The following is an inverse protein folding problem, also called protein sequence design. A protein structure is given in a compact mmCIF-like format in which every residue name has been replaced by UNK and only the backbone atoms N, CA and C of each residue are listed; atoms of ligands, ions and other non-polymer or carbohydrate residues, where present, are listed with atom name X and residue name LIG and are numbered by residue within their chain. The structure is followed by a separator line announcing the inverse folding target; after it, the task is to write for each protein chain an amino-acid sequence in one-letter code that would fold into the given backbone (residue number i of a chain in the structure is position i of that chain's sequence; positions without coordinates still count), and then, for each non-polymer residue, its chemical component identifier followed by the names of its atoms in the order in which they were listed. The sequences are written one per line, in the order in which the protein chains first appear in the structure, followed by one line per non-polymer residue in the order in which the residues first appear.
data_IF_777833689087
#
_entry.id   IF_777833689087
#
_cell.length_a   1.000
_cell.length_b   1.000
_cell.length_c   1.000
_cell.angle_alpha   90.00
_cell.angle_beta   90.00
_cell.angle_gamma   90.00
#
_symmetry.space_group_name_H-M   'P 1'
#
loop_
_entity.id
_entity.type
_entity.pdbx_description
1 polymer ?
#
# COMPACT_ATOMS: atom_id res chain seq x y z
N UNK A 1 36.44 24.48 -12.87
CA UNK A 1 35.81 25.73 -12.46
C UNK A 1 34.32 25.55 -12.41
N UNK A 2 33.52 25.37 -11.45
CA UNK A 2 32.22 25.17 -11.66
C UNK A 2 31.10 26.28 -12.13
N UNK A 3 30.72 26.21 -13.01
CA UNK A 3 29.25 27.22 -13.92
C UNK A 3 28.21 26.53 -13.48
N UNK A 4 27.73 28.10 -12.78
CA UNK A 4 26.11 28.06 -12.34
C UNK A 4 25.80 28.84 -13.22
N UNK A 5 24.46 28.41 -13.87
CA UNK A 5 23.70 28.75 -14.79
C UNK A 5 22.47 29.74 -13.89
N UNK A 6 22.26 31.03 -14.68
CA UNK A 6 21.08 31.67 -14.02
C UNK A 6 19.72 30.66 -13.84
N UNK A 7 19.17 29.68 -14.57
CA UNK A 7 18.36 29.16 -13.97
C UNK A 7 18.34 28.32 -12.88
N UNK A 8 19.66 27.63 -12.76
CA UNK A 8 19.72 27.05 -11.38
C UNK A 8 20.52 28.03 -10.13
N UNK A 9 19.80 29.38 -10.59
CA UNK A 9 20.10 30.23 -9.32
C UNK A 9 18.76 30.22 -9.25
N UNK A 10 17.61 30.47 -10.18
CA UNK A 10 16.23 30.50 -9.86
C UNK A 10 15.56 29.55 -9.28
N UNK A 11 16.10 28.26 -9.22
CA UNK A 11 15.25 27.26 -8.70
C UNK A 11 16.23 26.91 -7.25
N UNK A 12 17.04 27.61 -7.43
CA UNK A 12 17.76 27.86 -5.76
C UNK A 12 16.99 29.06 -4.66
N UNK A 13 17.25 29.88 -5.04
CA UNK A 13 15.84 30.94 -4.48
C UNK A 13 14.25 30.71 -4.33
N UNK A 14 14.10 29.67 -5.40
CA UNK A 14 12.49 29.27 -5.05
C UNK A 14 12.53 28.42 -3.95
N UNK A 15 13.56 27.41 -3.88
CA UNK A 15 13.05 26.63 -2.54
C UNK A 15 13.68 27.48 -1.17
N UNK A 16 14.01 28.53 -1.16
CA UNK A 16 14.63 29.09 0.09
C UNK A 16 13.24 29.68 0.79
N UNK A 17 12.05 30.14 -0.44
CA UNK A 17 10.67 30.95 0.18
C UNK A 17 10.14 29.43 0.52
N UNK A 18 10.05 28.05 0.76
CA UNK A 18 9.28 27.32 1.25
C UNK A 18 9.44 26.58 2.73
N UNK A 19 10.39 27.47 3.56
CA UNK A 19 10.62 27.55 4.56
C UNK A 19 10.01 28.53 5.79
N UNK A 20 9.57 29.91 4.81
CA UNK A 20 9.03 31.30 5.56
C UNK A 20 7.66 31.25 5.82
N UNK A 21 6.80 30.13 7.10
CA UNK A 21 6.10 30.34 7.50
C UNK A 21 6.09 30.20 8.63
N UNK A 22 5.75 31.74 8.78
CA UNK A 22 5.41 32.01 10.37
C UNK A 22 4.39 31.40 10.96
N UNK A 23 4.32 30.58 11.87
CA UNK A 23 3.52 29.69 12.67
C UNK A 23 2.71 31.02 13.80
N UNK A 24 1.72 32.08 13.74
CA UNK A 24 1.20 32.55 14.44
C UNK A 24 0.38 31.24 15.28
N UNK A 25 0.56 31.37 17.12
CA UNK A 25 0.33 30.60 17.66
C UNK A 25 -0.79 31.63 18.80
N UNK A 26 -2.00 31.49 18.38
CA UNK A 26 -2.92 32.44 18.77
C UNK A 26 -2.80 31.83 20.54
N UNK A 27 -2.61 32.51 21.31
CA UNK A 27 -2.51 31.94 22.81
C UNK A 27 -3.82 31.81 23.82
N UNK A 28 -5.33 31.84 22.94
CA UNK A 28 -6.25 31.77 23.51
C UNK A 28 -7.30 30.74 23.22
N UNK A 29 -6.66 29.79 22.74
CA UNK A 29 -7.31 28.49 22.01
C UNK A 29 -7.25 27.13 23.29
N UNK A 30 -8.58 26.95 23.85
CA UNK A 30 -8.28 26.10 24.95
C UNK A 30 -7.89 24.66 24.69
N UNK A 31 -6.86 24.14 24.75
CA UNK A 31 -6.25 22.77 24.48
C UNK A 31 -7.88 21.93 24.36
N UNK A 32 -8.49 21.50 23.77
CA UNK A 32 -9.78 20.51 23.68
C UNK A 32 -8.72 19.18 23.64
N UNK A 33 -8.16 18.37 24.08
CA UNK A 33 -7.14 16.62 23.66
C UNK A 33 -8.31 16.27 22.67
N UNK A 34 -8.14 16.58 21.71
CA UNK A 34 -8.50 15.34 20.62
C UNK A 34 -7.95 14.59 20.35
N UNK A 35 -8.57 13.28 20.52
CA UNK A 35 -7.95 12.12 20.38
C UNK A 35 -8.00 11.20 19.54
N UNK A 36 -7.51 10.00 19.17
CA UNK A 36 -7.09 9.27 18.36
C UNK A 36 -8.61 8.46 18.62
N UNK A 37 -9.25 8.40 16.90
CA UNK A 37 -10.56 7.60 17.17
C UNK A 37 -10.40 6.03 16.54
N UNK A 38 -10.58 4.82 17.18
CA UNK A 38 -10.03 3.80 16.31
C UNK A 38 -11.32 3.60 15.45
N UNK A 39 -11.78 3.64 14.17
CA UNK A 39 -13.18 3.30 13.48
C UNK A 39 -13.15 1.90 13.54
N UNK A 40 -12.08 1.34 13.21
CA UNK A 40 -12.93 -0.66 12.88
C UNK A 40 -11.18 -1.57 12.89
N UNK A 41 -11.83 -2.40 12.85
CA UNK A 41 -10.63 -3.13 12.83
C UNK A 41 -11.29 -4.88 12.03
N UNK A 42 -10.69 -5.20 10.77
CA UNK A 42 -11.27 -6.76 10.34
C UNK A 42 -10.50 -7.83 10.03
N UNK A 43 -11.03 -9.00 10.46
CA UNK A 43 -10.09 -9.77 9.63
C UNK A 43 -10.90 -10.72 8.57
N UNK A 44 -9.69 -10.76 7.57
CA UNK A 44 -10.86 -11.35 6.50
C UNK A 44 -9.62 -12.81 5.93
N UNK A 45 -10.43 -14.19 5.94
CA UNK A 45 -10.36 -14.85 5.85
C UNK A 45 -10.68 -15.50 4.02
N UNK A 46 -9.35 -15.75 3.38
CA UNK A 46 -10.17 -16.84 1.88
C UNK A 46 -9.54 -17.75 1.86
N UNK A 47 -10.15 -18.40 1.17
CA UNK A 47 -9.95 -19.95 0.24
C UNK A 47 -10.13 -19.92 -1.01
N UNK A 48 -9.27 -19.98 -1.87
CA UNK A 48 -9.47 -20.78 -2.78
C UNK A 48 -8.66 -22.03 -3.21
N UNK A 49 -9.72 -22.70 -4.35
CA UNK A 49 -9.26 -24.34 -4.62
C UNK A 49 -9.57 -24.27 -5.77
N UNK A 50 -8.94 -25.16 -6.80
CA UNK A 50 -8.56 -25.22 -8.29
C UNK A 50 -8.37 -26.40 -8.80
N UNK A 51 -9.29 -27.10 -9.77
CA UNK A 51 -8.71 -28.71 -9.63
C UNK A 51 -9.09 -28.87 -11.56
N UNK A 52 -7.90 -29.24 -12.04
CA UNK A 52 -8.33 -29.40 -13.61
C UNK A 52 -7.19 -30.32 -14.66
N UNK A 53 -7.01 -30.54 -15.54
CA UNK A 53 -6.11 -31.54 -15.84
C UNK A 53 -5.74 -30.55 -17.45
N UNK A 54 -6.28 -29.85 -18.19
CA UNK A 54 -6.03 -28.92 -19.05
C UNK A 54 -4.75 -27.28 -19.02
N UNK A 55 -3.56 -27.81 -18.14
CA UNK A 55 -2.43 -26.92 -18.41
C UNK A 55 -2.50 -26.33 -19.53
N UNK A 56 -2.57 -25.38 -19.32
CA UNK A 56 -1.98 -23.83 -20.34
C UNK A 56 -0.53 -24.08 -20.71
N UNK A 57 0.33 -24.46 -19.87
CA UNK A 57 2.00 -24.23 -19.94
C UNK A 57 2.27 -25.92 -20.94
N UNK A 58 1.68 -26.43 -20.59
CA UNK A 58 2.19 -27.78 -21.44
C UNK A 58 1.19 -28.14 -22.44
N UNK A 59 0.39 -27.50 -23.16
CA UNK A 59 -0.32 -27.17 -24.02
C UNK A 59 -1.88 -28.04 -24.26
N UNK A 60 -2.06 -28.14 -22.79
CA UNK A 60 -3.42 -28.85 -22.36
C UNK A 60 -3.38 -30.16 -22.22
N UNK A 61 -2.13 -30.17 -21.87
CA UNK A 61 -2.29 -31.51 -21.23
C UNK A 61 -1.20 -31.76 -19.71
N UNK A 62 -1.85 -31.50 -18.23
CA UNK A 62 -1.34 -31.67 -17.07
C UNK A 62 -2.01 -30.88 -16.36
N UNK A 63 -1.43 -31.28 -15.00
CA UNK A 63 -2.74 -30.88 -13.76
C UNK A 63 -2.74 -29.17 -13.46
N UNK A 64 -4.23 -28.68 -13.11
CA UNK A 64 -3.80 -27.34 -12.70
C UNK A 64 -4.47 -26.94 -11.70
N UNK A 65 -3.72 -28.31 -10.39
CA UNK A 65 -4.63 -28.08 -8.56
C UNK A 65 -3.90 -26.93 -8.28
N UNK A 66 -4.12 -25.94 -8.19
CA UNK A 66 -3.66 -25.07 -6.63
C UNK A 66 -4.61 -24.67 -5.94
N UNK A 67 -3.91 -24.78 -4.88
CA UNK A 67 -4.61 -24.30 -3.45
C UNK A 67 -4.45 -23.04 -2.74
N UNK A 68 -5.03 -21.75 -1.85
CA UNK A 68 -4.52 -21.29 -1.67
C UNK A 68 -5.32 -20.62 -0.36
N UNK A 69 -4.95 -19.78 0.48
CA UNK A 69 -5.09 -20.05 2.05
C UNK A 69 -4.66 -18.60 2.54
N UNK A 70 -5.41 -17.49 2.74
CA UNK A 70 -5.05 -16.11 2.54
C UNK A 70 -6.09 -15.55 4.02
N UNK A 71 -5.17 -14.81 4.75
CA UNK A 71 -5.69 -13.99 5.99
C UNK A 71 -5.32 -12.80 5.99
N UNK A 72 -5.84 -11.78 6.31
CA UNK A 72 -5.73 -10.35 6.26
C UNK A 72 -6.24 -9.96 7.55
N UNK A 73 -5.46 -8.79 8.10
CA UNK A 73 -6.12 -7.92 9.27
C UNK A 73 -5.76 -6.68 8.94
N UNK A 74 -6.70 -6.17 8.86
CA UNK A 74 -6.90 -4.82 8.54
C UNK A 74 -7.12 -3.92 9.65
N UNK A 75 -6.97 -2.40 9.96
CA UNK A 75 -7.21 -1.80 11.00
C UNK A 75 -7.10 0.02 10.36
N UNK A 76 -8.22 0.38 10.58
CA UNK A 76 -8.56 1.78 10.63
C UNK A 76 -8.58 2.91 11.64
N UNK A 77 -8.28 4.14 11.61
CA UNK A 77 -7.97 5.27 12.61
C UNK A 77 -7.84 6.47 12.06
N UNK A 78 -9.01 7.49 12.52
CA UNK A 78 -9.43 8.43 12.42
C UNK A 78 -9.24 9.68 13.67
N UNK A 79 -8.46 11.18 13.11
CA UNK A 79 -8.32 12.29 14.00
C UNK A 79 -8.55 13.00 13.14
N UNK A 80 -9.59 13.97 13.95
CA UNK A 80 -10.22 15.31 13.14
C UNK A 80 -8.96 16.33 14.13
N UNK A 81 -9.12 17.09 13.76
CA UNK A 81 -8.40 18.35 14.69
C UNK A 81 -9.63 19.57 14.65
N UNK A 82 -10.92 19.33 14.19
CA UNK A 82 -11.90 20.25 14.47
C UNK A 82 -11.67 21.40 13.93
N UNK A 83 -10.98 21.78 12.84
CA UNK A 83 -10.33 22.88 12.30
C UNK A 83 -10.65 22.36 10.31
N UNK A 84 -11.49 21.83 10.14
CA UNK A 84 -12.29 21.03 9.20
C UNK A 84 -11.09 19.98 8.32
N UNK A 85 -10.37 19.48 8.96
CA UNK A 85 -9.22 18.48 8.46
C UNK A 85 -9.55 17.19 9.19
N UNK A 86 -9.51 16.36 8.33
CA UNK A 86 -9.80 14.83 8.89
C UNK A 86 -9.01 14.30 8.76
N UNK A 87 -7.82 13.41 9.55
CA UNK A 87 -6.75 12.66 9.19
C UNK A 87 -7.05 11.08 9.62
N UNK A 88 -7.12 10.11 8.10
CA UNK A 88 -7.14 8.61 8.35
C UNK A 88 -5.83 8.37 8.40
N UNK A 89 -5.77 6.98 8.87
CA UNK A 89 -4.83 6.37 9.18
C UNK A 89 -5.00 5.00 9.19
N UNK A 90 -4.41 3.76 8.42
CA UNK A 90 -5.22 2.16 7.94
C UNK A 90 -3.54 1.59 7.69
N UNK A 91 -3.79 0.37 8.30
CA UNK A 91 -2.89 -0.47 8.50
C UNK A 91 -3.10 -2.00 7.74
N UNK A 92 -2.33 -2.88 7.42
CA UNK A 92 -3.19 -4.01 7.17
C UNK A 92 -2.10 -5.02 6.88
N UNK A 93 -1.70 -6.09 7.34
CA UNK A 93 -1.14 -7.22 7.52
C UNK A 93 -1.45 -8.84 6.80
N UNK A 94 -1.13 -8.80 5.45
CA UNK A 94 -2.06 -10.24 5.36
C UNK A 94 -0.68 -11.54 5.08
N UNK A 95 -1.21 -13.00 5.40
CA UNK A 95 -0.33 -13.82 5.50
C UNK A 95 -1.17 -15.23 4.46
N UNK A 96 -0.36 -15.18 3.23
CA UNK A 96 -0.68 -16.25 1.80
C UNK A 96 -0.42 -17.18 2.23
N UNK A 97 -1.08 -18.52 2.25
CA UNK A 97 -0.57 -20.10 2.25
C UNK A 97 -0.60 -20.59 0.48
N UNK A 98 0.03 -20.51 -0.32
CA UNK A 98 -0.34 -20.63 -1.55
C UNK A 98 0.53 -22.65 -2.11
N UNK A 99 -0.01 -23.07 -3.02
CA UNK A 99 0.52 -24.59 -3.35
C UNK A 99 -0.16 -24.69 -4.77
N UNK A 100 0.87 -25.19 -5.64
CA UNK A 100 0.51 -25.23 -6.99
C UNK A 100 0.97 -26.83 -7.44
N UNK A 101 0.27 -27.37 -8.41
CA UNK A 101 0.76 -28.55 -8.72
C UNK A 101 1.74 -28.80 -9.74
N UNK A 102 1.54 -27.41 -10.45
CA UNK A 102 3.06 -26.69 -11.69
C UNK A 102 4.08 -26.52 -11.46
N UNK A 103 4.39 -25.78 -10.29
CA UNK A 103 5.83 -25.50 -9.92
C UNK A 103 6.68 -26.38 -9.45
N UNK A 104 6.00 -28.04 -9.21
CA UNK A 104 6.81 -29.23 -9.04
C UNK A 104 7.24 -29.74 -10.26
N UNK A 105 6.85 -29.01 -11.98
CA UNK A 105 8.04 -29.60 -13.24
C UNK A 105 9.09 -28.39 -13.81
N UNK A 106 9.49 -27.76 -12.45
CA UNK A 106 10.57 -26.63 -12.75
C UNK A 106 12.20 -27.21 -12.35
N UNK A 107 11.50 -27.77 -11.21
CA UNK A 107 12.73 -28.21 -9.85
C UNK A 107 13.01 -29.68 -10.08
N UNK A 108 14.36 -30.21 -11.01
CA UNK A 108 14.70 -31.60 -11.17
C UNK A 108 15.24 -32.27 -9.88
N UNK A 109 14.87 -31.80 -8.67
CA UNK A 109 14.93 -32.66 -7.47
C UNK A 109 13.65 -33.10 -6.54
N UNK A 110 13.16 -34.68 -6.72
CA UNK A 110 12.25 -35.06 -6.22
C UNK A 110 12.60 -35.43 -4.79
N UNK A 111 11.92 -34.69 -4.30
CA UNK A 111 11.96 -34.85 -2.40
C UNK A 111 10.29 -34.15 -2.07
N UNK A 112 9.41 -35.05 -2.17
CA UNK A 112 8.42 -34.66 -0.99
C UNK A 112 7.45 -33.80 -1.09
N UNK A 113 6.22 -33.45 -1.68
CA UNK A 113 5.18 -32.43 -1.58
C UNK A 113 5.25 -31.62 -0.47
N UNK A 114 6.80 -30.78 -1.34
CA UNK A 114 6.75 -29.42 -0.75
C UNK A 114 7.01 -28.16 -1.60
N UNK A 115 5.95 -27.64 -2.12
CA UNK A 115 6.08 -26.27 -3.05
C UNK A 115 5.18 -25.36 -2.48
N UNK A 116 5.13 -25.12 -0.70
CA UNK A 116 3.65 -24.57 -0.15
C UNK A 116 4.90 -23.04 -0.01
N UNK A 117 4.60 -21.78 -0.91
CA UNK A 117 4.88 -20.60 -0.32
C UNK A 117 4.21 -20.24 0.08
N UNK A 118 4.66 -19.40 1.37
CA UNK A 118 4.40 -18.21 2.14
C UNK A 118 4.36 -17.04 1.57
N UNK A 119 3.49 -15.88 1.69
CA UNK A 119 3.31 -14.57 1.61
C UNK A 119 3.23 -13.99 2.48
N UNK A 120 4.10 -13.10 2.82
CA UNK A 120 3.32 -11.94 4.42
C UNK A 120 3.84 -10.37 3.58
N UNK A 121 2.56 -10.07 3.39
CA UNK A 121 2.38 -8.36 2.69
C UNK A 121 1.97 -7.66 3.85
N UNK A 122 2.84 -6.52 4.64
CA UNK A 122 2.29 -5.64 5.51
C UNK A 122 1.62 -4.01 4.41
N UNK A 123 0.74 -3.54 4.74
CA UNK A 123 0.57 -2.47 3.97
C UNK A 123 0.44 -1.23 4.98
N UNK A 124 0.91 0.32 4.70
CA UNK A 124 -0.20 1.45 5.37
C UNK A 124 0.08 2.28 4.36
N UNK A 125 -1.27 3.15 4.75
CA UNK A 125 -2.60 3.95 4.42
C UNK A 125 -2.37 5.59 5.10
N UNK A 126 -2.23 6.56 4.56
CA UNK A 126 -2.41 7.47 5.27
C UNK A 126 -3.17 8.87 4.12
N UNK A 127 -4.04 9.14 4.71
CA UNK A 127 -5.01 10.17 3.88
C UNK A 127 -5.15 11.63 5.10
N UNK A 128 -5.06 12.45 4.61
CA UNK A 128 -5.86 14.10 4.45
C UNK A 128 -7.02 14.21 3.69
N UNK A 129 -8.23 14.59 4.50
CA UNK A 129 -9.91 15.37 4.15
C UNK A 129 -9.65 16.39 4.55
N UNK A 130 -10.53 17.16 3.52
CA UNK A 130 -10.54 18.86 3.82
C UNK A 130 -12.11 18.87 3.80
N UNK A 131 -13.05 18.59 5.35
CA UNK A 131 -14.05 18.68 5.53
C UNK A 131 -15.25 19.32 4.66
N UNK A 132 -14.35 20.85 3.93
CA UNK A 132 -15.11 22.05 3.91
C UNK A 132 -14.94 21.80 1.94
N UNK A 133 -14.23 21.08 2.09
CA UNK A 133 -14.25 21.10 0.38
C UNK A 133 -14.34 19.39 -0.15
N UNK A 134 -14.41 18.41 0.68
CA UNK A 134 -14.71 17.20 0.78
C UNK A 134 -13.61 16.65 -0.29
N UNK A 135 -12.32 17.54 -0.71
CA UNK A 135 -10.58 17.07 -1.15
C UNK A 135 -10.15 16.39 -0.17
N UNK A 136 -9.35 15.07 -0.36
CA UNK A 136 -8.69 14.13 0.05
C UNK A 136 -7.36 14.34 -0.78
N UNK A 137 -5.96 13.61 -0.01
CA UNK A 137 -4.73 13.56 -0.49
C UNK A 137 -4.45 12.67 0.81
N UNK A 138 -3.54 11.23 0.17
CA UNK A 138 -3.35 10.58 0.63
C UNK A 138 -2.03 9.51 -0.16
N UNK A 139 -1.33 8.82 0.60
CA UNK A 139 -0.64 7.99 0.02
C UNK A 139 -0.67 6.87 0.83
N UNK A 140 0.43 5.97 0.25
CA UNK A 140 0.55 4.46 1.33
C UNK A 140 1.64 3.72 0.62
N UNK A 141 2.33 2.98 1.74
CA UNK A 141 3.43 2.31 1.48
C UNK A 141 3.20 0.61 1.81
N UNK A 142 3.41 -0.46 1.04
CA UNK A 142 3.45 -1.78 0.74
C UNK A 142 4.65 -2.61 0.50
N UNK A 143 4.84 -3.61 1.37
CA UNK A 143 6.09 -4.21 1.32
C UNK A 143 5.20 -5.60 0.95
N UNK A 144 5.95 -6.56 0.17
CA UNK A 144 5.58 -7.91 0.43
C UNK A 144 6.75 -8.78 0.07
N UNK A 145 7.11 -10.16 0.75
CA UNK A 145 7.94 -10.90 0.81
C UNK A 145 7.03 -12.21 0.40
N UNK A 146 7.64 -13.03 -0.62
CA UNK A 146 7.57 -14.63 -0.45
C UNK A 146 8.91 -15.21 -0.74
N UNK A 147 9.39 -16.83 -0.77
CA UNK A 147 10.27 -17.06 -0.41
C UNK A 147 11.35 -16.73 -0.91
N UNK A 148 11.44 -16.40 -2.05
CA UNK A 148 12.73 -15.50 -2.95
C UNK A 148 12.95 -14.56 -3.20
N UNK A 149 11.28 -13.76 -3.18
CA UNK A 149 10.45 -13.15 -3.82
C UNK A 149 10.37 -11.05 -2.95
N UNK A 150 10.99 -10.39 -3.04
CA UNK A 150 10.74 -9.33 -2.06
C UNK A 150 10.44 -7.81 -2.93
N UNK A 151 9.59 -7.46 -2.47
CA UNK A 151 8.73 -5.87 -3.13
C UNK A 151 8.63 -5.24 -1.91
N UNK A 152 8.74 -3.57 -2.97
CA UNK A 152 8.11 -2.16 -2.67
C UNK A 152 7.53 -1.38 -3.24
N UNK A 153 6.44 -1.17 -2.88
CA UNK A 153 5.45 -0.45 -3.54
C UNK A 153 5.30 1.11 -2.91
N UNK A 154 4.95 2.09 -3.32
CA UNK A 154 4.31 3.23 -3.09
C UNK A 154 3.81 3.71 -3.99
N UNK A 155 2.77 4.60 -2.89
CA UNK A 155 1.60 5.57 -4.00
C UNK A 155 0.89 6.82 -3.46
N UNK A 156 0.52 7.32 -4.47
CA UNK A 156 -0.28 8.42 -4.15
C UNK A 156 -1.66 8.52 -4.45
N UNK A 157 -2.50 9.01 -3.62
CA UNK A 157 -4.35 9.08 -4.34
C UNK A 157 -4.14 10.67 -3.79
N UNK A 158 -5.41 11.27 -4.71
CA UNK A 158 -6.22 12.12 -4.58
C UNK A 158 -7.28 12.06 -5.11
N UNK A 159 -8.48 12.45 -4.13
CA UNK A 159 -9.65 12.63 -4.88
C UNK A 159 -10.69 13.59 -4.22
N UNK A 160 -11.69 14.15 -5.14
CA UNK A 160 -12.63 15.13 -4.90
C UNK A 160 -13.72 14.78 -5.34
N UNK A 161 -14.56 14.92 -3.80
CA UNK A 161 -16.18 14.66 -3.71
C UNK A 161 -16.91 15.74 -3.73
N UNK A 162 -17.76 15.57 -4.73
CA UNK A 162 -18.87 17.00 -4.67
C UNK A 162 -19.32 16.93 -3.09
N UNK A 163 -19.49 18.22 -2.79
CA UNK A 163 -20.34 18.65 -2.02
C UNK A 163 -21.47 17.82 -0.98
N UNK A 164 -22.45 17.52 -2.23
CA UNK A 164 -23.71 16.71 -1.90
C UNK A 164 -23.59 15.58 -2.18
N UNK A 165 -22.38 14.99 -1.86
CA UNK A 165 -21.90 13.70 -2.01
C UNK A 165 -22.61 12.66 -3.31
N UNK A 166 -22.52 13.21 -4.40
CA UNK A 166 -23.37 12.41 -5.71
C UNK A 166 -22.23 11.84 -6.54
N UNK A 167 -21.33 12.95 -6.79
CA UNK A 167 -20.22 12.72 -7.37
C UNK A 167 -18.93 12.97 -7.11
N UNK A 168 -17.85 11.73 -7.36
CA UNK A 168 -16.54 11.84 -6.63
C UNK A 168 -15.71 12.07 -8.24
N UNK A 169 -14.31 12.08 -7.91
CA UNK A 169 -13.50 12.27 -9.01
C UNK A 169 -12.57 11.90 -8.46
N UNK A 170 -11.52 10.82 -8.39
CA UNK A 170 -10.38 10.48 -7.79
C UNK A 170 -9.06 9.79 -9.30
N UNK A 171 -7.87 10.18 -8.41
CA UNK A 171 -6.70 10.14 -9.49
C UNK A 171 -5.79 9.10 -8.25
N UNK A 172 -5.25 8.14 -8.61
CA UNK A 172 -4.40 7.36 -8.15
C UNK A 172 -3.07 7.26 -8.35
N UNK A 173 -1.63 6.97 -8.26
CA UNK A 173 -0.86 6.33 -9.24
C UNK A 173 0.49 5.73 -8.04
N UNK A 174 0.67 4.45 -8.10
CA UNK A 174 1.10 3.94 -7.63
C UNK A 174 2.32 3.15 -8.45
N UNK A 175 3.89 3.01 -7.53
CA UNK A 175 4.85 2.81 -8.17
C UNK A 175 5.54 1.02 -7.76
N UNK A 176 5.82 0.16 -8.04
CA UNK A 176 6.35 -1.13 -7.06
C UNK A 176 7.13 -1.63 -7.92
N UNK A 177 8.86 -2.09 -7.05
CA UNK A 177 9.86 -2.50 -7.02
C UNK A 177 10.16 -4.01 -6.74
N UNK A 178 11.01 -4.31 -7.47
CA UNK A 178 11.71 -5.38 -6.75
C UNK A 178 12.69 -5.61 -6.65
N UNK A 179 12.90 -6.08 -5.39
CA UNK A 179 14.26 -6.11 -4.56
C UNK A 179 14.64 -7.61 -5.48
N UNK A 180 15.84 -7.93 -5.71
CA UNK A 180 16.52 -9.01 -5.36
C UNK A 180 16.95 -9.67 -4.17
N UNK A 181 16.01 -11.02 -4.17
CA UNK A 181 16.10 -11.62 -2.99
C UNK A 181 17.74 -12.05 -2.60
N UNK A 182 18.87 -12.12 -1.98
CA UNK A 182 19.73 -13.07 -1.76
C UNK A 182 19.55 -14.04 -1.91
N UNK A 183 19.43 -15.16 -3.08
CA UNK A 183 19.86 -16.27 -2.78
C UNK A 183 20.79 -16.82 -2.14
N UNK A 184 20.27 -16.82 -0.54
CA UNK A 184 21.43 -17.99 0.21
C UNK A 184 21.01 -18.31 1.03
N UNK A 185 21.75 -19.60 0.81
CA UNK A 185 21.22 -21.10 0.96
C UNK A 185 21.55 -22.00 0.66
#
# INVERSE_FOLDING_TARGET
MLRITLNSLFILLFSLQMFSQTFKLDSTQTYGKKTLKFEEANIVSSYYHQNGIHSAITGGIGTEKLTDFANVIDFKLSYNNGKGKKYRFGGDIGIDYYTSASSDKIDTRVSSASSSDVRVYPSINYSVENEKTSFVMGGNLAFSNEYDYTSIGGGLNLTKTSLNKNTEFGARANIFGYLPSDCTH
#
